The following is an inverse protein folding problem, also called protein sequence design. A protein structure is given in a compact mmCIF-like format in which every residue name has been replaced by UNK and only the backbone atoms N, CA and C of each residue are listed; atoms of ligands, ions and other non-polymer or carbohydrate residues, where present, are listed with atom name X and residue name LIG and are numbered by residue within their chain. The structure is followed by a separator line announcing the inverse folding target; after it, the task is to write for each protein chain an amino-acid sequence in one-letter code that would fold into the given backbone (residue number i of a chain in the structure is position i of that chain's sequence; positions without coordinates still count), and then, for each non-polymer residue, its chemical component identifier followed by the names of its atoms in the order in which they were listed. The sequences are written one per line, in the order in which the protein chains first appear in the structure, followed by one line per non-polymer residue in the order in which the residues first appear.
data_IF_268070172789
#
_entry.id   IF_268070172789
#
_cell.length_a   1.000
_cell.length_b   1.000
_cell.length_c   1.000
_cell.angle_alpha   90.00
_cell.angle_beta   90.00
_cell.angle_gamma   90.00
#
_symmetry.space_group_name_H-M   'P 1'
#
loop_
_entity.id
_entity.type
_entity.pdbx_description
1 polymer ?
#
# COMPACT_ATOMS: atom_id res chain seq x y z
N UNK A 1 13.82 15.17 9.09
CA UNK A 1 12.55 15.67 8.71
C UNK A 1 11.24 14.98 8.25
N UNK A 2 11.49 14.34 7.38
CA UNK A 2 10.32 13.33 6.62
C UNK A 2 9.88 12.78 7.56
N UNK A 3 10.05 12.46 9.02
CA UNK A 3 9.26 11.65 10.32
C UNK A 3 9.19 12.55 10.77
N UNK A 4 9.75 14.02 11.30
CA UNK A 4 9.16 14.92 12.10
C UNK A 4 8.06 15.61 11.51
N UNK A 5 7.88 15.88 10.41
CA UNK A 5 6.82 16.83 10.35
C UNK A 5 5.64 16.38 8.96
N UNK A 6 4.46 16.94 9.41
CA UNK A 6 3.16 16.38 8.82
C UNK A 6 2.74 17.63 8.33
N UNK A 7 3.33 17.65 6.82
CA UNK A 7 2.80 18.56 5.86
C UNK A 7 1.37 18.50 5.45
N UNK A 8 0.29 19.12 5.00
CA UNK A 8 -0.74 19.03 4.73
C UNK A 8 -0.81 18.26 3.26
N UNK A 9 0.36 18.01 2.53
CA UNK A 9 0.51 17.71 1.27
C UNK A 9 1.35 16.21 1.33
N UNK A 10 0.93 15.54 2.28
CA UNK A 10 1.44 14.06 2.74
C UNK A 10 0.80 13.35 3.81
N UNK A 11 -0.01 12.59 3.38
CA UNK A 11 -0.99 11.38 3.98
C UNK A 11 -0.02 9.89 4.26
N UNK A 12 -0.05 9.35 5.00
CA UNK A 12 0.29 7.83 5.78
C UNK A 12 -1.36 7.17 5.87
N UNK A 13 -1.22 6.39 5.17
CA UNK A 13 -2.36 5.11 5.57
C UNK A 13 -1.93 3.77 5.82
N UNK A 14 -2.26 3.26 7.27
CA UNK A 14 -1.48 2.15 7.73
C UNK A 14 -2.71 1.19 7.87
N UNK A 15 -2.35 -0.30 7.46
CA UNK A 15 -3.65 -1.09 7.55
C UNK A 15 -2.45 -2.67 8.50
N UNK A 16 -3.38 -3.55 8.59
CA UNK A 16 -2.71 -4.56 9.09
C UNK A 16 -3.14 -5.72 9.98
N UNK A 17 -2.85 -6.96 9.54
CA UNK A 17 -3.61 -8.18 9.97
C UNK A 17 -2.89 -9.53 10.11
N UNK A 18 -3.47 -10.20 9.55
CA UNK A 18 -3.00 -12.27 9.87
C UNK A 18 -3.72 -12.38 8.67
N UNK A 19 -2.50 -13.23 7.40
CA UNK A 19 -3.34 -13.82 6.86
C UNK A 19 -3.03 -15.34 6.26
N UNK A 20 -3.25 -16.07 6.28
CA UNK A 20 -3.45 -17.62 5.67
C UNK A 20 -2.77 -18.27 4.43
N UNK A 21 -2.10 -19.04 3.96
CA UNK A 21 -1.52 -19.52 2.78
C UNK A 21 -2.53 -19.02 2.05
N UNK A 22 -2.23 -18.71 0.74
CA UNK A 22 -2.93 -18.48 -0.47
C UNK A 22 -4.43 -17.27 -0.62
N UNK A 23 -4.16 -16.88 0.92
CA UNK A 23 -5.64 -15.88 1.09
C UNK A 23 -4.83 -14.72 0.29
N UNK A 24 -6.04 -13.95 -0.30
CA UNK A 24 -5.45 -12.51 -0.69
C UNK A 24 -6.44 -11.49 0.29
N UNK A 25 -5.86 -10.52 0.88
CA UNK A 25 -6.13 -9.22 1.27
C UNK A 25 -6.18 -8.12 0.59
N UNK A 26 -7.55 -7.57 0.53
CA UNK A 26 -7.64 -6.44 -0.82
C UNK A 26 -7.84 -4.95 0.35
N UNK A 27 -6.86 -4.26 -0.31
CA UNK A 27 -6.54 -3.15 0.50
C UNK A 27 -7.28 -1.64 -0.28
N UNK A 28 -8.27 -1.11 -0.48
CA UNK A 28 -8.36 0.37 -0.88
C UNK A 28 -7.86 1.27 -0.51
N UNK A 29 -7.23 2.08 -0.93
CA UNK A 29 -6.20 3.15 -0.54
C UNK A 29 -7.30 4.91 -1.28
N UNK A 30 -7.66 5.55 -0.90
CA UNK A 30 -8.79 6.58 -1.04
C UNK A 30 -7.36 8.05 -1.86
N UNK A 31 -8.03 8.32 -2.87
CA UNK A 31 -6.99 9.18 -3.93
C UNK A 31 -7.52 10.15 -3.58
N UNK A 32 -6.96 11.68 -3.24
CA UNK A 32 -7.22 12.80 -3.02
C UNK A 32 -7.51 13.17 -4.51
N UNK A 33 -8.75 14.42 -4.42
CA UNK A 33 -9.35 14.64 -5.46
C UNK A 33 -8.83 15.34 -6.30
N UNK A 34 -8.07 16.67 -5.42
CA UNK A 34 -7.35 17.61 -5.70
C UNK A 34 -6.26 17.71 -6.67
N UNK A 35 -5.98 16.11 -6.76
CA UNK A 35 -5.09 14.67 -7.64
C UNK A 35 -5.73 14.61 -8.86
N UNK A 36 -6.56 14.92 -9.32
CA UNK A 36 -7.31 14.33 -10.44
C UNK A 36 -7.27 15.56 -11.54
N UNK A 37 -6.94 15.13 -12.66
CA UNK A 37 -7.09 16.36 -13.40
C UNK A 37 -5.05 17.04 -13.45
N UNK A 38 -4.59 16.90 -12.77
CA UNK A 38 -3.29 17.82 -11.73
C UNK A 38 -2.13 17.35 -12.42
N UNK A 39 -1.70 18.40 -12.82
CA UNK A 39 0.25 18.00 -13.41
C UNK A 39 1.29 17.79 -12.28
N UNK A 40 0.60 18.04 -11.08
CA UNK A 40 1.68 18.22 -9.76
C UNK A 40 2.51 16.70 -9.62
N UNK A 41 3.50 17.02 -9.43
CA UNK A 41 4.16 15.74 -9.01
C UNK A 41 3.81 14.77 -7.67
N UNK A 42 3.72 13.86 -7.96
CA UNK A 42 3.09 12.93 -6.72
C UNK A 42 4.18 11.47 -6.42
N UNK A 43 4.53 11.11 -4.86
CA UNK A 43 5.06 10.11 -4.63
C UNK A 43 4.12 9.03 -4.23
N UNK A 44 4.07 7.80 -4.26
CA UNK A 44 3.31 6.95 -3.63
C UNK A 44 4.69 6.09 -3.20
N UNK A 45 4.82 5.56 -1.66
CA UNK A 45 5.25 4.64 -0.78
C UNK A 45 4.75 3.96 -0.42
N UNK A 46 5.07 2.54 -0.59
CA UNK A 46 3.96 1.44 -0.16
C UNK A 46 5.27 0.43 0.58
N UNK A 47 4.55 -0.27 1.66
CA UNK A 47 5.56 -0.73 2.40
C UNK A 47 5.01 -1.90 3.09
N UNK A 48 5.17 -3.23 2.94
CA UNK A 48 4.49 -4.43 3.35
C UNK A 48 5.88 -5.21 4.44
N UNK A 49 5.92 -5.48 5.53
CA UNK A 49 6.67 -6.29 6.34
C UNK A 49 5.60 -7.27 7.41
N UNK A 50 6.18 -7.92 7.33
CA UNK A 50 5.38 -9.58 7.96
C UNK A 50 6.88 -10.35 8.72
N UNK A 51 5.86 -11.00 10.23
CA UNK A 51 6.83 -11.84 10.70
C UNK A 51 6.92 -13.56 10.37
N UNK A 52 7.59 -13.78 8.93
CA UNK A 52 7.67 -15.11 8.53
C UNK A 52 8.40 -16.38 9.72
N UNK A 53 7.74 -17.59 10.25
CA UNK A 53 8.47 -18.72 10.76
C UNK A 53 9.86 -18.63 10.05
N UNK A 54 10.63 -19.47 10.72
CA UNK A 54 12.31 -20.04 10.13
C UNK A 54 12.30 -21.17 10.07
N UNK A 55 13.30 -21.50 8.76
CA UNK A 55 13.34 -23.15 8.12
C UNK A 55 14.97 -22.97 8.43
N UNK A 56 15.19 -23.39 9.52
CA UNK A 56 16.90 -23.31 9.73
C UNK A 56 17.55 -23.81 8.38
N UNK A 57 16.85 -25.21 7.74
CA UNK A 57 17.44 -25.86 7.05
C UNK A 57 17.32 -25.76 5.55
N UNK A 58 16.80 -24.36 5.16
CA UNK A 58 16.84 -23.68 3.97
C UNK A 58 17.49 -22.67 3.54
N UNK A 59 18.13 -22.74 2.60
CA UNK A 59 19.09 -21.30 2.33
C UNK A 59 18.26 -19.79 2.34
N UNK A 60 16.84 -19.65 2.19
CA UNK A 60 15.38 -18.79 2.04
C UNK A 60 15.82 -18.33 3.79
N UNK A 61 15.55 -19.08 4.64
CA UNK A 61 15.52 -19.05 6.31
C UNK A 61 13.83 -18.68 6.39
N UNK A 62 13.22 -18.36 5.58
CA UNK A 62 11.62 -17.88 5.73
C UNK A 62 10.72 -19.29 5.24
N UNK A 63 9.73 -18.86 5.95
CA UNK A 63 8.47 -20.11 5.74
C UNK A 63 7.33 -19.48 5.16
N UNK A 64 7.38 -18.10 5.08
CA UNK A 64 6.02 -17.27 4.56
C UNK A 64 6.83 -16.71 3.52
N UNK A 65 6.39 -15.51 2.52
CA UNK A 65 6.63 -15.04 1.64
C UNK A 65 5.21 -14.42 1.29
N UNK A 66 4.99 -13.44 1.69
CA UNK A 66 4.43 -12.00 1.59
C UNK A 66 4.49 -11.13 0.08
N UNK A 67 3.37 -10.75 -0.43
CA UNK A 67 3.57 -9.39 -1.35
C UNK A 67 2.29 -8.32 -1.33
N UNK A 68 2.28 -7.38 -1.52
CA UNK A 68 2.09 -6.63 -2.41
C UNK A 68 1.49 -6.68 -4.00
N UNK A 69 0.85 -6.21 -4.21
CA UNK A 69 0.36 -5.98 -5.97
C UNK A 69 -0.70 -4.87 -6.25
N UNK A 70 -0.82 -3.92 -7.06
CA UNK A 70 -1.54 -3.38 -7.87
C UNK A 70 -3.06 -3.97 -8.89
N UNK A 71 -3.90 -3.78 -8.66
CA UNK A 71 -4.97 -4.46 -9.11
C UNK A 71 -4.37 -4.99 -11.06
N UNK A 72 -3.98 -3.53 -10.95
CA UNK A 72 -3.22 -3.19 -12.46
C UNK A 72 -1.94 -2.64 -12.54
N UNK A 73 -1.71 -2.52 -13.24
CA UNK A 73 0.07 -2.00 -13.78
C UNK A 73 0.15 -0.20 -13.29
N UNK A 74 1.01 0.03 -12.51
CA UNK A 74 0.96 1.50 -11.87
C UNK A 74 0.83 2.86 -12.70
N UNK A 75 1.11 2.22 -14.39
CA UNK A 75 1.23 3.61 -15.01
C UNK A 75 -0.46 3.59 -15.79
N UNK A 76 -1.23 2.05 -15.63
CA UNK A 76 -2.83 2.37 -15.62
C UNK A 76 -3.67 2.83 -14.67
N UNK A 77 -2.57 2.19 -13.02
CA UNK A 77 -3.84 3.02 -12.27
C UNK A 77 -4.09 4.50 -12.18
N UNK A 78 -5.26 5.07 -11.84
CA UNK A 78 -5.61 6.47 -11.43
C UNK A 78 -4.39 7.96 -11.58
N UNK A 79 -3.65 7.23 -10.64
CA UNK A 79 -2.10 8.38 -10.05
C UNK A 79 -1.24 8.39 -11.47
N UNK A 80 -1.17 7.21 -12.16
CA UNK A 80 -0.19 7.43 -13.18
C UNK A 80 1.16 6.95 -13.47
N UNK A 81 1.65 5.82 -12.24
CA UNK A 81 2.90 6.20 -11.58
C UNK A 81 3.75 4.88 -12.47
N UNK A 82 5.25 5.37 -11.98
CA UNK A 82 6.12 4.60 -12.27
C UNK A 82 7.07 3.94 -11.14
N UNK A 83 7.49 3.53 -11.15
CA UNK A 83 8.83 2.82 -9.96
C UNK A 83 10.37 4.23 -10.82
N UNK A 84 10.47 4.67 -9.34
CA UNK A 84 11.78 5.36 -9.34
C UNK A 84 12.96 4.44 -9.00
N UNK A 85 13.20 3.38 -8.44
CA UNK A 85 14.37 2.39 -8.12
C UNK A 85 14.32 1.16 -7.16
N UNK A 86 13.95 0.45 -7.43
CA UNK A 86 14.27 -1.04 -6.94
C UNK A 86 14.23 -2.01 -7.84
N UNK A 87 15.42 -2.64 -7.74
CA UNK A 87 15.60 -3.89 -8.76
C UNK A 87 14.42 -4.61 -7.85
N UNK A 88 12.72 -5.26 -8.68
CA UNK A 88 11.84 -5.69 -8.48
C UNK A 88 12.21 -6.97 -7.72
N UNK A 89 13.22 -8.07 -8.00
CA UNK A 89 13.73 -8.91 -7.66
C UNK A 89 14.53 -9.27 -6.01
N UNK A 90 15.37 -8.03 -5.69
CA UNK A 90 16.09 -7.96 -4.64
C UNK A 90 14.74 -7.76 -3.37
N UNK A 91 13.68 -7.17 -3.62
CA UNK A 91 12.80 -6.21 -3.01
C UNK A 91 12.30 -7.48 -2.16
N UNK A 92 11.56 -8.82 -3.29
CA UNK A 92 11.22 -9.87 -3.01
C UNK A 92 11.48 -11.53 -2.31
N UNK A 93 13.45 -10.71 -1.71
CA UNK A 93 14.05 -11.73 -0.80
C UNK A 93 14.44 -11.62 0.55
N UNK A 94 13.45 -10.29 1.23
CA UNK A 94 13.33 -10.68 2.97
C UNK A 94 12.02 -10.86 3.01
N UNK A 95 11.83 -10.30 4.63
CA UNK A 95 10.02 -9.90 4.97
C UNK A 95 9.63 -8.77 4.63
N UNK A 96 10.44 -8.28 3.81
CA UNK A 96 9.62 -6.65 3.81
C UNK A 96 10.33 -6.07 2.20
N UNK A 97 8.62 -5.77 1.39
CA UNK A 97 8.96 -5.41 0.16
C UNK A 97 8.18 -3.68 0.47
N UNK A 98 9.30 -2.96 -0.07
CA UNK A 98 8.94 -1.73 0.02
C UNK A 98 8.98 -1.14 -1.91
N UNK A 99 8.22 -0.32 -1.92
CA UNK A 99 8.14 0.06 -3.58
C UNK A 99 8.17 2.13 -3.43
N UNK A 100 9.09 2.62 -3.98
CA UNK A 100 8.61 3.96 -4.53
C UNK A 100 8.16 4.25 -5.59
N UNK A 101 7.13 4.77 -5.77
CA UNK A 101 6.57 5.47 -7.15
C UNK A 101 6.27 6.72 -7.26
N UNK A 102 6.88 7.30 -8.88
CA UNK A 102 6.18 8.82 -8.85
C UNK A 102 5.32 8.87 -10.24
N UNK A 103 5.22 9.97 -10.38
CA UNK A 103 4.34 10.10 -11.37
C UNK A 103 4.45 12.02 -11.63
N UNK A 104 4.37 12.73 -12.40
CA UNK A 104 4.96 14.35 -12.71
C UNK A 104 3.76 14.88 -13.90
N UNK A 105 3.40 13.68 -14.73
CA UNK A 105 3.34 14.33 -16.21
C UNK A 105 1.90 13.79 -16.94
N UNK A 106 1.70 12.75 -16.43
CA UNK A 106 0.09 12.32 -16.85
C UNK A 106 -1.25 13.24 -16.26
N UNK A 107 -1.83 13.30 -16.50
CA UNK A 107 -2.99 13.48 -16.83
C UNK A 107 -3.97 12.77 -16.65
N UNK A 108 -5.03 12.57 -15.13
CA UNK A 108 -5.94 11.50 -15.40
C UNK A 108 -6.95 11.57 -14.85
N UNK A 109 -8.07 11.70 -15.27
CA UNK A 109 -9.59 12.09 -14.15
C UNK A 109 -9.92 10.73 -13.58
N UNK A 110 -10.42 10.83 -12.46
CA UNK A 110 -10.96 10.10 -11.19
C UNK A 110 -12.05 10.07 -10.74
N UNK A 111 -13.22 9.78 -10.38
CA UNK A 111 -14.49 10.24 -9.16
C UNK A 111 -13.74 10.31 -8.16
N UNK A 112 -14.71 11.28 -7.26
CA UNK A 112 -14.55 11.70 -6.46
C UNK A 112 -14.22 10.59 -5.45
N UNK A 113 -14.46 9.40 -5.32
CA UNK A 113 -14.32 8.03 -4.66
C UNK A 113 -13.40 7.23 -5.07
N UNK A 114 -12.56 8.13 -6.16
CA UNK A 114 -11.51 6.89 -6.56
C UNK A 114 -10.47 6.56 -5.40
N UNK A 115 -10.45 5.38 -5.91
CA UNK A 115 -9.41 4.53 -5.10
C UNK A 115 -7.96 3.98 -5.74
N UNK A 116 -7.14 3.23 -5.33
CA UNK A 116 -6.30 2.67 -5.64
C UNK A 116 -6.20 1.14 -5.05
N UNK A 117 -6.99 -0.04 -5.57
CA UNK A 117 -6.91 -1.18 -5.24
C UNK A 117 -5.57 -2.09 -5.31
N UNK A 118 -5.22 -2.62 -3.95
CA UNK A 118 -4.04 -3.56 -4.11
C UNK A 118 -4.47 -4.61 -2.98
N UNK A 119 -3.77 -5.42 -3.43
CA UNK A 119 -4.00 -6.88 -2.94
C UNK A 119 -2.58 -7.55 -2.31
N UNK A 120 -2.61 -8.31 -1.18
CA UNK A 120 -1.58 -8.34 -0.32
C UNK A 120 -1.82 -9.81 -0.14
N UNK A 121 -1.08 -10.77 -0.63
CA UNK A 121 -0.74 -12.36 -0.93
C UNK A 121 0.14 -12.72 0.06
N UNK A 122 -0.33 -14.40 0.05
CA UNK A 122 0.52 -14.97 0.80
C UNK A 122 1.20 -16.31 0.51
N UNK A 123 2.00 -17.10 0.14
CA UNK A 123 2.49 -18.34 -0.07
C UNK A 123 3.33 -18.54 0.61
N UNK A 124 3.79 -20.49 1.17
CA UNK A 124 4.49 -20.79 1.79
C UNK A 124 5.94 -20.54 0.79
N UNK A 125 7.37 -20.49 1.73
CA UNK A 125 8.47 -20.22 1.12
C UNK A 125 9.30 -21.44 1.49
N UNK A 126 10.29 -22.10 1.44
CA UNK A 126 10.93 -22.94 2.50
C UNK A 126 10.15 -24.08 2.56
N UNK A 127 9.11 -24.13 2.90
CA UNK A 127 8.14 -25.22 3.52
C UNK A 127 7.20 -25.66 3.04
N UNK A 128 6.46 -26.50 3.09
CA UNK A 128 4.99 -27.52 2.20
C UNK A 128 3.68 -26.66 2.20
N UNK A 129 3.72 -26.44 3.47
CA UNK A 129 2.26 -25.49 4.23
C UNK A 129 2.47 -24.70 5.30
N UNK A 130 1.80 -23.46 5.36
CA UNK A 130 1.99 -22.89 6.48
C UNK A 130 0.66 -23.28 7.31
N UNK A 131 1.39 -23.58 8.95
CA UNK A 131 0.47 -23.95 10.14
C UNK A 131 -0.73 -23.01 10.27
N UNK A 132 -0.18 -21.52 10.04
CA UNK A 132 -0.66 -20.42 10.80
C UNK A 132 -0.60 -19.14 10.00
N UNK A 133 -1.32 -18.20 10.51
CA UNK A 133 -1.82 -16.93 9.85
C UNK A 133 -0.45 -16.15 10.04
N UNK A 134 -0.13 -15.38 9.05
CA UNK A 134 1.38 -14.62 9.27
C UNK A 134 0.75 -13.15 9.27
N UNK A 135 1.13 -12.88 10.36
CA UNK A 135 0.97 -11.33 10.78
C UNK A 135 2.04 -10.03 10.26
N UNK A 136 1.40 -9.10 9.35
CA UNK A 136 2.15 -8.26 8.69
C UNK A 136 1.55 -6.99 8.93
N UNK A 137 1.82 -5.70 8.88
CA UNK A 137 1.97 -4.71 8.27
C UNK A 137 2.10 -3.58 6.82
N UNK A 138 1.07 -2.93 6.73
CA UNK A 138 1.25 -2.20 5.47
C UNK A 138 0.84 -0.60 5.62
N UNK A 139 1.76 0.31 5.18
CA UNK A 139 2.07 1.27 5.10
C UNK A 139 1.78 2.19 3.65
N UNK A 140 0.80 2.68 3.14
CA UNK A 140 0.99 3.44 2.01
C UNK A 140 1.05 4.73 2.37
N UNK A 141 1.83 5.46 2.16
CA UNK A 141 2.17 7.27 1.35
C UNK A 141 1.98 7.68 0.29
N UNK A 142 0.99 8.65 0.30
CA UNK A 142 1.22 9.66 -0.85
C UNK A 142 1.40 11.19 -0.27
N UNK A 143 2.13 11.94 -0.97
CA UNK A 143 2.63 13.27 -1.05
C UNK A 143 2.61 13.98 -2.21
N UNK A 144 2.69 15.24 -2.41
CA UNK A 144 2.80 16.04 -3.36
C UNK A 144 3.93 16.95 -3.08
N UNK A 145 4.76 17.94 -3.75
CA UNK A 145 5.80 18.81 -3.63
C UNK A 145 5.15 19.78 -2.83
N UNK A 146 5.92 20.41 -1.77
CA UNK A 146 5.76 20.94 -0.57
C UNK A 146 5.28 22.86 -1.20
N UNK A 147 4.21 23.22 -1.03
CA UNK A 147 3.48 24.46 -1.59
C UNK A 147 2.56 24.56 -2.61
N UNK A 148 2.54 22.85 -2.98
CA UNK A 148 1.41 22.61 -4.13
C UNK A 148 0.23 22.90 -3.13
N UNK A 149 -0.93 22.81 -2.95
CA UNK A 149 -2.29 23.47 -2.52
C UNK A 149 -3.25 22.33 -3.07
N UNK A 150 -2.78 20.99 -2.38
CA UNK A 150 -3.77 20.19 -2.63
C UNK A 150 -3.62 19.32 -1.41
N UNK A 151 -4.60 19.35 -0.26
CA UNK A 151 -4.43 19.22 0.93
C UNK A 151 -5.01 17.32 1.28
N UNK A 152 -3.81 16.44 0.56
CA UNK A 152 -3.56 15.33 0.49
C UNK A 152 -3.67 15.06 2.17
N UNK A 153 -3.05 15.14 3.34
CA UNK A 153 -3.56 14.32 4.34
C UNK A 153 -5.15 14.28 4.77
N UNK A 154 -5.64 15.52 5.07
CA UNK A 154 -7.15 16.19 5.33
C UNK A 154 -8.33 15.39 4.11
N UNK A 155 -7.94 15.19 2.81
CA UNK A 155 -8.75 14.66 1.67
C UNK A 155 -8.58 12.83 2.00
N UNK A 156 -7.19 12.40 2.25
CA UNK A 156 -7.11 10.53 2.57
C UNK A 156 -8.19 10.60 4.11
N UNK A 157 -8.02 11.68 5.24
CA UNK A 157 -7.91 11.63 6.66
C UNK A 157 -9.61 11.22 6.67
N UNK A 158 -10.31 12.19 6.11
CA UNK A 158 -12.04 12.66 5.78
C UNK A 158 -12.17 11.10 5.36
N UNK A 159 -11.97 10.19 4.17
CA UNK A 159 -12.36 9.58 3.92
C UNK A 159 -12.62 8.17 4.93
N UNK A 160 -11.32 8.19 5.15
CA UNK A 160 -10.97 7.12 6.20
C UNK A 160 -11.95 6.68 7.09
N UNK A 161 -12.48 8.30 7.86
CA UNK A 161 -12.95 8.09 9.13
C UNK A 161 -14.65 7.53 8.43
N UNK A 162 -15.19 8.48 7.44
CA UNK A 162 -16.21 8.03 6.73
C UNK A 162 -16.63 6.24 6.53
N UNK A 163 -14.87 5.68 6.04
CA UNK A 163 -15.44 3.88 5.63
C UNK A 163 -16.04 3.45 7.45
N UNK A 164 -14.74 3.89 8.42
CA UNK A 164 -14.61 3.56 9.74
C UNK A 164 -16.14 3.13 10.55
N UNK A 165 -16.54 4.59 10.39
CA UNK A 165 -18.56 5.05 10.35
C UNK A 165 -19.49 3.88 10.31
N UNK A 166 -19.43 3.15 9.26
CA UNK A 166 -19.98 2.83 8.14
C UNK A 166 -20.26 1.33 8.43
N UNK A 167 -18.87 0.93 8.90
CA UNK A 167 -18.15 -0.75 9.52
C UNK A 167 -18.56 -0.65 10.75
N UNK A 168 -19.13 -0.06 11.49
CA UNK A 168 -19.65 0.25 12.87
C UNK A 168 -20.75 -0.71 13.15
N UNK A 169 -21.69 -0.44 12.16
CA UNK A 169 -23.57 -1.03 12.32
C UNK A 169 -23.53 -2.25 11.36
N UNK A 170 -22.94 -3.71 11.83
CA UNK A 170 -23.57 -4.70 11.58
C UNK A 170 -23.12 -5.96 12.61
N UNK A 171 -24.02 -5.18 14.06
CA UNK A 171 -24.10 -6.25 14.90
C UNK A 171 -25.25 -6.28 14.70
N UNK A 172 -25.66 -8.15 14.30
CA UNK A 172 -26.52 -8.72 15.04
C UNK A 172 -28.11 -8.42 14.71
N UNK A 173 -28.37 -9.29 14.19
CA UNK A 173 -30.34 -9.98 14.17
C UNK A 173 -30.02 -11.38 13.82
#
# INVERSE_FOLDING_TARGET
ERVLACTEQRGTVLGCGEIKENQVHEYRFPLPFGLSESKAWRRMVVTLAWFSPINPAHRNLREAKLAFKPESKWDEQPLKLARVDSDYNQVLRGTVQHEVLEGSRQISSYEENGHILMHVTCKADATETLDHAIPYGLAVTLEVAEGVDIPVYEQISSRIKAQVAVRAHVENL
#
